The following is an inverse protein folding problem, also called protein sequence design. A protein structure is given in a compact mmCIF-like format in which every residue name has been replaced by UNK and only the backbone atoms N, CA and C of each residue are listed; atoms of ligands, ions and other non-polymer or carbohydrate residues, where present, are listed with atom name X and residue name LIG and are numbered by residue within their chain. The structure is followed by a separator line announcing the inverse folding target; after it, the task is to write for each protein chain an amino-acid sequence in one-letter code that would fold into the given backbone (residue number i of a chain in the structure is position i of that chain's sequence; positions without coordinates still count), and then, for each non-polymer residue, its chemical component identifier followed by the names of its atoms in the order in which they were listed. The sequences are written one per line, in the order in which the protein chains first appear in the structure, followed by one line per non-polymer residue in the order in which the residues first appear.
data_IF_475741683376
#
_entry.id   IF_475741683376
#
_cell.length_a   1.000
_cell.length_b   1.000
_cell.length_c   1.000
_cell.angle_alpha   90.00
_cell.angle_beta   90.00
_cell.angle_gamma   90.00
#
_symmetry.space_group_name_H-M   'P 1'
#
loop_
_entity.id
_entity.type
_entity.pdbx_description
1 polymer ?
#
# COMPACT_ATOMS: atom_id res chain seq x y z
N UNK A 1 28.58 -23.72 -29.68
CA UNK A 1 29.96 -24.45 -29.01
C UNK A 1 30.14 -23.13 -27.84
N UNK A 2 31.01 -21.85 -28.30
CA UNK A 2 31.97 -21.09 -27.36
C UNK A 2 30.82 -20.22 -26.65
N UNK A 3 29.78 -19.56 -27.78
CA UNK A 3 28.11 -19.26 -26.75
C UNK A 3 27.56 -20.16 -25.13
N UNK A 4 27.25 -21.39 -25.63
CA UNK A 4 26.62 -22.24 -24.85
C UNK A 4 27.87 -22.20 -23.66
N UNK A 5 29.38 -22.74 -24.17
CA UNK A 5 30.34 -22.52 -22.51
C UNK A 5 30.04 -21.09 -22.31
N UNK A 6 30.06 -20.15 -22.60
CA UNK A 6 29.77 -18.73 -22.02
C UNK A 6 28.88 -18.48 -21.09
N UNK A 7 27.71 -19.23 -21.86
CA UNK A 7 26.29 -19.19 -21.00
C UNK A 7 26.59 -20.29 -19.69
N UNK A 8 27.44 -21.16 -19.63
CA UNK A 8 27.70 -21.99 -18.31
C UNK A 8 28.41 -21.68 -17.15
N UNK A 9 29.28 -20.99 -18.14
CA UNK A 9 30.22 -20.00 -17.22
C UNK A 9 29.84 -18.89 -16.50
N UNK A 10 28.86 -18.18 -16.96
CA UNK A 10 28.02 -17.26 -16.69
C UNK A 10 26.67 -17.51 -15.52
N UNK A 11 25.98 -18.78 -15.57
CA UNK A 11 25.64 -19.49 -14.52
C UNK A 11 25.99 -20.10 -13.27
N UNK A 12 27.35 -20.14 -13.16
CA UNK A 12 27.85 -20.92 -12.73
C UNK A 12 28.41 -20.19 -11.42
N UNK A 13 28.86 -18.77 -12.08
CA UNK A 13 29.35 -17.61 -11.41
C UNK A 13 28.27 -16.87 -10.48
N UNK A 14 27.07 -16.94 -11.12
CA UNK A 14 25.88 -16.12 -9.99
C UNK A 14 25.69 -17.54 -9.29
N UNK A 15 25.84 -18.82 -9.55
CA UNK A 15 25.41 -19.76 -8.51
C UNK A 15 26.17 -18.95 -6.98
N UNK A 16 27.92 -18.91 -7.50
CA UNK A 16 28.93 -18.97 -6.35
C UNK A 16 28.49 -17.57 -5.64
N UNK A 17 27.79 -16.48 -6.01
CA UNK A 17 28.10 -14.69 -5.67
C UNK A 17 26.18 -15.44 -4.37
N UNK A 18 25.36 -16.13 -5.09
CA UNK A 18 24.51 -16.58 -4.00
C UNK A 18 24.38 -17.13 -3.04
N UNK A 19 25.53 -18.52 -2.88
CA UNK A 19 26.19 -18.83 -1.75
C UNK A 19 27.01 -18.08 -1.11
N UNK A 20 27.74 -17.23 -1.43
CA UNK A 20 28.73 -16.65 -0.82
C UNK A 20 27.56 -15.59 0.18
N UNK A 21 26.77 -14.96 0.05
CA UNK A 21 25.73 -14.06 0.33
C UNK A 21 24.93 -14.38 1.04
N UNK A 22 24.04 -15.77 1.15
CA UNK A 22 23.82 -16.70 2.12
C UNK A 22 24.28 -17.39 3.28
N UNK A 23 25.43 -17.90 2.83
CA UNK A 23 26.37 -18.29 4.16
C UNK A 23 27.00 -16.79 4.68
N UNK A 24 27.42 -15.43 4.54
CA UNK A 24 27.35 -14.39 4.93
C UNK A 24 26.07 -14.28 5.87
N UNK A 25 24.66 -14.06 5.44
CA UNK A 25 23.46 -14.08 6.17
C UNK A 25 23.57 -14.81 7.39
N UNK A 26 24.20 -16.57 7.07
CA UNK A 26 23.66 -17.37 7.81
C UNK A 26 25.05 -16.73 9.08
N UNK A 27 25.61 -16.58 9.14
CA UNK A 27 27.11 -16.32 10.05
C UNK A 27 26.57 -15.03 10.69
N UNK A 28 25.89 -14.22 10.69
CA UNK A 28 25.37 -13.50 11.25
C UNK A 28 23.94 -13.36 12.41
N UNK A 29 22.95 -14.22 11.93
CA UNK A 29 21.91 -14.73 12.60
C UNK A 29 22.16 -15.80 13.85
N UNK A 30 23.50 -16.29 14.26
CA UNK A 30 23.85 -17.17 15.47
C UNK A 30 24.57 -16.06 16.63
N UNK A 31 25.07 -14.87 16.48
CA UNK A 31 25.60 -14.29 17.49
C UNK A 31 24.25 -13.45 18.11
N UNK A 32 23.17 -13.15 17.51
CA UNK A 32 22.02 -12.06 18.33
C UNK A 32 21.37 -12.83 18.92
N UNK A 33 21.33 -14.16 18.80
CA UNK A 33 19.76 -14.82 19.13
C UNK A 33 18.99 -14.16 20.37
N UNK A 34 19.81 -14.02 21.96
CA UNK A 34 19.35 -13.51 22.98
C UNK A 34 19.52 -11.75 23.19
N UNK A 35 20.66 -11.16 22.08
CA UNK A 35 20.09 -9.77 22.76
C UNK A 35 19.17 -9.18 21.79
N UNK A 36 19.30 -9.98 20.61
CA UNK A 36 18.14 -9.20 19.35
C UNK A 36 16.57 -9.65 19.59
N UNK A 37 16.53 -10.40 20.81
CA UNK A 37 15.27 -10.92 21.32
C UNK A 37 15.04 -9.62 21.73
N UNK A 38 14.83 -9.28 22.83
CA UNK A 38 15.07 -7.62 23.49
C UNK A 38 14.31 -6.47 22.11
N UNK A 39 15.61 -6.38 21.59
CA UNK A 39 15.29 -5.25 20.29
C UNK A 39 14.16 -5.86 19.35
N UNK A 40 13.91 -6.99 19.15
CA UNK A 40 12.83 -7.33 18.07
C UNK A 40 11.24 -8.07 18.85
N UNK A 41 11.41 -7.72 20.05
CA UNK A 41 9.97 -7.98 20.18
C UNK A 41 9.46 -6.63 20.28
N UNK A 42 8.15 -6.21 20.28
CA UNK A 42 7.27 -5.74 20.36
C UNK A 42 7.59 -4.44 21.83
N UNK A 43 7.02 -3.20 21.76
CA UNK A 43 7.53 -2.54 22.64
C UNK A 43 6.10 -2.61 23.38
N UNK A 44 6.04 -3.31 24.99
CA UNK A 44 5.00 -3.21 25.83
C UNK A 44 5.36 -2.43 26.93
N UNK A 45 5.81 -1.05 27.21
CA UNK A 45 6.29 -0.21 28.19
C UNK A 45 6.71 -1.18 29.05
N UNK A 46 7.36 -2.02 29.07
CA UNK A 46 8.03 -2.76 29.95
C UNK A 46 7.15 -3.89 31.20
N UNK A 47 6.30 -4.17 30.33
CA UNK A 47 5.54 -5.41 30.71
C UNK A 47 5.72 -6.97 30.00
N UNK A 48 5.29 -8.66 30.29
CA UNK A 48 5.32 -9.16 29.75
C UNK A 48 4.08 -8.97 28.97
N UNK A 49 4.58 -8.88 27.45
CA UNK A 49 3.80 -9.59 26.38
C UNK A 49 2.80 -10.98 26.57
N UNK A 50 2.04 -11.10 27.16
CA UNK A 50 1.16 -12.83 27.36
C UNK A 50 0.02 -12.94 26.45
N UNK A 51 -0.26 -11.57 25.80
CA UNK A 51 -1.62 -11.52 24.83
C UNK A 51 -1.32 -11.55 23.19
N UNK A 52 -2.20 -12.22 22.70
CA UNK A 52 -2.13 -11.93 21.53
C UNK A 52 -2.74 -10.79 20.80
N UNK A 53 -2.07 -9.64 20.88
CA UNK A 53 -1.94 -8.40 19.57
C UNK A 53 -3.05 -8.71 18.61
N UNK A 54 -4.37 -8.76 18.91
CA UNK A 54 -5.61 -9.05 17.65
C UNK A 54 -5.69 -7.12 17.77
N UNK A 55 -4.81 -6.77 16.25
CA UNK A 55 -5.67 -5.81 15.83
C UNK A 55 -7.22 -5.94 15.28
N UNK A 56 -8.26 -5.53 16.34
CA UNK A 56 -9.02 -4.97 15.95
C UNK A 56 -9.23 -4.15 14.73
N UNK A 57 -9.39 -4.33 13.55
CA UNK A 57 -9.57 -3.25 12.70
C UNK A 57 -10.75 -2.72 12.75
N UNK A 58 -11.11 -1.44 13.11
CA UNK A 58 -12.43 -0.59 13.06
C UNK A 58 -13.13 -0.74 11.61
N UNK A 59 -14.46 -0.59 11.21
CA UNK A 59 -14.96 -0.60 10.27
C UNK A 59 -14.75 1.14 9.93
N UNK A 60 -14.47 2.20 10.47
CA UNK A 60 -14.56 2.83 10.17
C UNK A 60 -13.20 3.54 9.16
N UNK A 61 -12.34 2.78 9.16
CA UNK A 61 -11.19 2.68 8.00
C UNK A 61 -11.77 2.26 7.08
N UNK A 62 -12.67 0.84 7.24
CA UNK A 62 -12.55 0.40 5.69
C UNK A 62 -13.19 1.03 4.90
N UNK A 63 -14.36 1.99 5.79
CA UNK A 63 -15.38 2.80 5.11
C UNK A 63 -14.62 3.83 4.68
N UNK A 64 -13.79 4.14 4.69
CA UNK A 64 -12.93 5.43 4.24
C UNK A 64 -12.33 5.35 3.06
N UNK A 65 -11.36 3.87 3.52
CA UNK A 65 -10.54 3.62 1.96
C UNK A 65 -11.38 3.24 0.92
N UNK A 66 -13.03 2.76 1.01
CA UNK A 66 -13.29 2.36 -0.20
C UNK A 66 -13.85 3.88 -0.55
N UNK A 67 -14.18 4.50 0.20
CA UNK A 67 -14.59 6.08 -0.34
C UNK A 67 -13.52 6.69 -0.75
N UNK A 68 -12.48 6.82 -0.58
CA UNK A 68 -11.16 6.90 -1.22
C UNK A 68 -10.88 6.61 -2.96
N UNK A 69 -10.93 5.36 -2.73
CA UNK A 69 -11.09 4.43 -4.13
C UNK A 69 -11.76 4.81 -4.99
N UNK A 70 -12.92 5.48 -4.72
CA UNK A 70 -14.54 5.63 -5.51
C UNK A 70 -14.32 6.95 -5.61
N UNK A 71 -13.69 8.03 -4.84
CA UNK A 71 -13.28 9.51 -4.90
C UNK A 71 -12.24 9.72 -5.99
N UNK A 72 -11.35 9.14 -5.68
CA UNK A 72 -10.23 9.01 -6.77
C UNK A 72 -10.95 8.70 -8.17
N UNK A 73 -11.28 7.77 -8.38
CA UNK A 73 -12.09 7.59 -9.73
C UNK A 73 -12.50 8.78 -10.15
N UNK A 74 -13.62 9.06 -9.82
CA UNK A 74 -14.50 10.42 -10.30
C UNK A 74 -13.57 11.73 -10.11
N UNK A 75 -12.61 11.94 -9.44
CA UNK A 75 -11.48 12.71 -9.86
C UNK A 75 -10.65 12.64 -11.11
N UNK A 76 -10.46 11.34 -11.35
CA UNK A 76 -9.48 10.77 -12.75
C UNK A 76 -10.37 10.89 -14.30
N UNK A 77 -11.86 10.81 -13.26
CA UNK A 77 -12.91 11.47 -15.34
C UNK A 77 -12.48 13.13 -15.25
N UNK A 78 -12.78 13.90 -14.40
CA UNK A 78 -12.65 14.95 -14.30
C UNK A 78 -11.61 15.69 -14.63
N UNK A 79 -10.50 14.85 -15.00
CA UNK A 79 -9.03 15.50 -15.29
C UNK A 79 -9.03 15.22 -17.15
N UNK A 80 -9.99 14.58 -17.18
CA UNK A 80 -9.91 14.66 -18.95
C UNK A 80 -11.13 16.19 -19.68
N UNK A 81 -11.62 17.05 -18.66
CA UNK A 81 -11.80 17.70 -18.75
C UNK A 81 -11.39 19.05 -19.98
N UNK A 82 -9.87 19.41 -19.63
CA UNK A 82 -9.20 20.11 -20.56
C UNK A 82 -9.18 19.68 -21.69
N UNK A 83 -8.79 18.59 -22.14
CA UNK A 83 -9.45 17.72 -23.39
C UNK A 83 -10.07 17.76 -24.35
N UNK A 84 -11.30 18.85 -23.64
CA UNK A 84 -12.18 18.90 -24.60
C UNK A 84 -11.90 20.18 -24.86
N UNK A 85 -11.78 20.67 -26.73
CA UNK A 85 -11.64 21.66 -26.80
C UNK A 85 -12.52 22.74 -26.98
N UNK A 86 -12.37 23.74 -27.90
CA UNK A 86 -12.76 24.77 -27.75
C UNK A 86 -14.27 25.05 -27.81
N UNK A 87 -14.76 24.22 -28.47
CA UNK A 87 -16.27 23.56 -28.72
C UNK A 87 -17.21 22.93 -27.39
N UNK A 88 -16.84 22.85 -26.31
CA UNK A 88 -16.87 22.96 -24.87
C UNK A 88 -18.84 22.22 -25.17
N UNK A 89 -18.50 21.12 -26.01
CA UNK A 89 -19.95 20.76 -26.34
C UNK A 89 -20.78 19.59 -25.16
N UNK A 90 -19.65 19.31 -24.17
CA UNK A 90 -19.66 18.21 -23.53
C UNK A 90 -20.13 19.03 -21.70
N UNK A 91 -19.90 20.81 -21.79
CA UNK A 91 -19.53 20.86 -20.59
C UNK A 91 -20.66 21.00 -19.79
N UNK A 92 -22.10 20.72 -20.15
CA UNK A 92 -23.46 20.30 -19.40
C UNK A 92 -23.04 19.02 -18.86
N UNK A 93 -22.45 17.84 -19.64
CA UNK A 93 -22.89 16.91 -18.61
C UNK A 93 -21.32 16.51 -17.47
N UNK A 94 -20.26 17.41 -17.85
CA UNK A 94 -19.53 17.80 -16.83
C UNK A 94 -20.25 18.32 -15.48
N UNK A 95 -21.03 19.58 -15.20
CA UNK A 95 -21.35 20.46 -14.71
C UNK A 95 -22.68 19.65 -14.09
N UNK A 96 -23.03 18.99 -14.45
CA UNK A 96 -23.96 17.71 -13.89
C UNK A 96 -23.79 17.00 -13.22
N UNK A 97 -22.22 16.06 -14.16
CA UNK A 97 -21.35 15.51 -12.84
C UNK A 97 -20.87 15.81 -11.42
N UNK A 98 -20.47 16.89 -11.44
CA UNK A 98 -19.87 17.88 -10.60
C UNK A 98 -21.03 18.16 -9.54
N UNK A 99 -21.90 18.22 -9.93
CA UNK A 99 -23.67 18.17 -8.90
C UNK A 99 -23.78 17.30 -8.20
N UNK A 100 -23.73 16.24 -9.34
CA UNK A 100 -23.87 14.48 -8.75
C UNK A 100 -22.56 14.32 -7.60
N UNK A 101 -21.82 14.36 -7.60
CA UNK A 101 -20.70 14.40 -6.73
C UNK A 101 -21.04 15.13 -5.61
N UNK A 102 -21.24 16.55 -5.78
CA UNK A 102 -21.38 17.62 -4.42
C UNK A 102 -22.47 16.94 -3.65
N UNK A 103 -23.37 16.56 -4.33
CA UNK A 103 -24.88 15.86 -3.41
C UNK A 103 -24.12 14.70 -3.12
N UNK A 104 -23.52 13.22 -3.39
CA UNK A 104 -22.98 12.17 -3.26
C UNK A 104 -22.29 12.23 -2.20
N UNK A 105 -21.02 13.72 -1.75
CA UNK A 105 -20.49 13.90 -0.61
C UNK A 105 -21.53 14.27 0.30
N UNK A 106 -22.39 15.26 0.49
CA UNK A 106 -22.98 15.28 1.04
C UNK A 106 -24.21 14.56 1.92
N UNK A 107 -24.28 13.58 1.26
CA UNK A 107 -25.42 12.57 1.80
C UNK A 107 -24.00 11.61 2.71
N UNK A 108 -23.35 11.10 2.32
CA UNK A 108 -21.77 10.70 2.92
C UNK A 108 -21.53 11.84 4.29
N UNK A 109 -21.45 12.33 4.23
CA UNK A 109 -21.41 13.39 5.51
C UNK A 109 -22.68 13.56 6.64
N UNK A 110 -23.84 13.13 5.82
CA UNK A 110 -24.81 13.33 6.61
C UNK A 110 -25.20 12.04 7.27
N UNK A 111 -24.49 10.96 7.08
CA UNK A 111 -24.22 9.43 7.39
C UNK A 111 -23.68 9.44 8.44
N UNK A 112 -22.65 9.98 8.72
CA UNK A 112 -21.34 9.98 9.75
C UNK A 112 -20.41 9.03 8.96
N UNK A 113 -20.38 8.80 8.21
CA UNK A 113 -19.08 8.00 7.77
C UNK A 113 -17.65 8.20 7.84
N UNK A 114 -17.68 9.42 7.97
CA UNK A 114 -16.69 10.43 7.95
C UNK A 114 -16.71 10.89 9.47
N UNK A 115 -17.18 11.10 9.96
CA UNK A 115 -16.59 11.09 11.96
C UNK A 115 -16.25 9.94 12.56
N UNK A 116 -14.92 10.74 13.28
CA UNK A 116 -14.53 9.41 13.77
C UNK A 116 -14.84 9.64 15.30
N UNK A 117 -15.45 8.78 15.69
CA UNK A 117 -15.85 8.95 17.50
C UNK A 117 -14.60 7.74 17.91
N UNK A 118 -13.88 8.49 18.98
CA UNK A 118 -13.08 7.72 19.59
C UNK A 118 -13.31 6.69 20.40
#
# INVERSE_FOLDING_TARGET
MLYVFSCLVLSLFIVFLVVIYSVYNWNWGIADREFGRVWVSPFECGFLGNVLVENVFSYTYFVLLVFFVVFDLEISLLINIPYQGVLFKNFFFFFFFLFLLVVGYFFEVSKGYVSWNY
#
